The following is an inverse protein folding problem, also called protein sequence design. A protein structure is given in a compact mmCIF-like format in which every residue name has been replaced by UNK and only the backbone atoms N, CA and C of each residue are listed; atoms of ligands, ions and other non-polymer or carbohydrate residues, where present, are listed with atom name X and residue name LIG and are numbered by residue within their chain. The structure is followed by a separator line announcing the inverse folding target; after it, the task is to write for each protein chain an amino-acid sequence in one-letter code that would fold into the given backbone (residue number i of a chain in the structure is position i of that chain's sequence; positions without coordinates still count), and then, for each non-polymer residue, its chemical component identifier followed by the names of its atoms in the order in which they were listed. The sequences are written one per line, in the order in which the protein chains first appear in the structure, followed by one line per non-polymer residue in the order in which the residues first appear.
data_IF_795619352627
#
_entry.id   IF_795619352627
#
_cell.length_a   1.000
_cell.length_b   1.000
_cell.length_c   1.000
_cell.angle_alpha   90.00
_cell.angle_beta   90.00
_cell.angle_gamma   90.00
#
_symmetry.space_group_name_H-M   'P 1'
#
loop_
_entity.id
_entity.type
_entity.pdbx_description
1 polymer ?
#
# COMPACT_ATOMS: atom_id res chain seq x y z
N UNK A 1 -5.14 11.00 -10.69
CA UNK A 1 -4.80 11.40 -9.66
C UNK A 1 -3.79 10.82 -8.96
N UNK A 2 -2.40 11.39 -8.97
CA UNK A 2 -1.77 10.92 -8.29
C UNK A 2 -1.03 10.34 -7.20
N UNK A 3 -2.17 9.82 -6.08
CA UNK A 3 -2.17 10.15 -4.96
C UNK A 3 -1.81 9.02 -4.03
N UNK A 4 -1.96 8.15 -4.40
CA UNK A 4 -1.75 6.95 -3.65
C UNK A 4 -0.45 6.13 -3.34
N UNK A 5 0.75 6.64 -4.83
CA UNK A 5 2.10 6.45 -4.47
C UNK A 5 2.84 7.37 -3.86
N UNK A 6 2.19 8.49 -3.58
CA UNK A 6 3.11 9.73 -2.64
C UNK A 6 2.17 9.11 -1.14
N UNK A 7 1.20 8.79 -0.88
CA UNK A 7 0.72 8.42 0.47
C UNK A 7 1.30 7.10 0.84
N UNK A 8 1.61 6.10 -0.11
CA UNK A 8 2.37 4.99 0.08
C UNK A 8 3.79 5.44 0.88
N UNK A 9 4.47 6.28 -0.44
CA UNK A 9 5.67 6.74 0.39
C UNK A 9 5.70 7.31 1.84
N UNK A 10 4.63 8.17 2.00
CA UNK A 10 4.52 8.63 3.26
C UNK A 10 4.20 7.67 4.53
N UNK A 11 3.81 6.70 4.02
CA UNK A 11 3.37 5.47 4.73
C UNK A 11 4.64 4.73 4.97
N UNK A 12 5.67 4.62 4.22
CA UNK A 12 7.09 3.75 4.44
C UNK A 12 7.34 4.68 5.29
N UNK A 13 7.88 5.86 5.00
CA UNK A 13 8.91 6.68 5.84
C UNK A 13 7.39 6.83 7.68
N UNK A 14 6.31 6.77 7.62
CA UNK A 14 6.27 7.15 9.10
C UNK A 14 6.59 5.64 9.93
N UNK A 15 6.40 4.68 9.00
CA UNK A 15 6.74 3.14 9.47
C UNK A 15 7.96 2.96 9.80
N UNK A 16 8.82 3.28 8.74
CA UNK A 16 10.13 2.92 8.70
C UNK A 16 11.08 3.84 9.91
N UNK A 17 10.87 5.63 9.76
CA UNK A 17 11.45 6.30 10.57
C UNK A 17 10.81 6.45 12.02
N UNK A 18 9.26 6.94 12.01
CA UNK A 18 8.68 7.55 12.92
C UNK A 18 8.35 5.90 14.26
N UNK A 19 8.48 4.91 13.62
CA UNK A 19 8.30 3.50 14.57
C UNK A 19 6.99 3.63 15.74
N UNK A 20 5.89 3.65 14.13
CA UNK A 20 4.49 3.92 15.57
C UNK A 20 4.52 2.99 15.97
N UNK A 21 4.00 2.91 17.72
CA UNK A 21 3.77 1.85 17.98
C UNK A 21 2.92 0.55 17.77
N UNK A 22 1.99 0.84 16.69
CA UNK A 22 0.72 -0.20 16.39
C UNK A 22 1.12 0.17 14.61
N UNK A 23 2.33 -0.36 13.91
CA UNK A 23 1.63 -0.30 12.29
C UNK A 23 1.11 -1.06 11.65
N UNK A 24 0.87 -2.41 12.31
CA UNK A 24 -0.47 -3.19 11.65
C UNK A 24 -1.62 -1.97 11.70
N UNK A 25 -1.77 -1.57 12.90
CA UNK A 25 -3.52 -0.71 13.20
C UNK A 25 -3.14 0.23 11.97
N UNK A 26 -2.72 0.89 11.68
CA UNK A 26 -2.08 1.75 10.68
C UNK A 26 -2.77 1.51 9.17
N UNK A 27 -1.32 0.58 8.95
CA UNK A 27 -1.76 -0.49 7.81
C UNK A 27 -3.27 -1.12 7.54
N UNK A 28 -4.32 -1.57 8.66
CA UNK A 28 -5.41 -1.87 8.51
C UNK A 28 -6.31 -0.85 8.25
N UNK A 29 -6.24 0.23 8.69
CA UNK A 29 -6.92 1.75 8.09
C UNK A 29 -7.06 2.10 7.20
N UNK A 30 -5.25 1.98 6.61
CA UNK A 30 -4.65 3.20 4.99
C UNK A 30 -4.82 2.16 4.13
N UNK A 31 -4.59 0.95 4.33
CA UNK A 31 -3.84 -0.45 3.38
C UNK A 31 -4.99 -0.08 1.95
N UNK A 32 -6.68 0.39 2.15
CA UNK A 32 -7.08 0.34 0.84
C UNK A 32 -6.78 1.51 0.09
N UNK A 33 -6.47 2.66 0.61
CA UNK A 33 -6.39 4.01 -0.29
C UNK A 33 -4.81 3.98 -0.39
N UNK A 34 -3.79 3.07 -0.03
CA UNK A 34 -2.30 2.97 -0.33
C UNK A 34 -2.46 2.31 -1.25
N UNK A 35 -3.20 1.18 -1.12
CA UNK A 35 -3.14 0.16 -2.72
C UNK A 35 -4.21 0.22 -3.53
N UNK A 36 -4.65 1.81 -4.07
CA UNK A 36 -5.72 1.92 -4.46
C UNK A 36 -4.77 2.12 -6.24
N UNK A 37 -4.08 3.11 -5.82
CA UNK A 37 -3.01 3.06 -7.55
C UNK A 37 -2.26 2.11 -7.61
N UNK A 38 -1.97 0.93 -6.49
CA UNK A 38 -1.16 0.12 -6.70
C UNK A 38 -2.49 -1.16 -7.85
N UNK A 39 -3.47 -1.11 -7.20
CA UNK A 39 -4.32 -1.93 -8.13
C UNK A 39 -4.89 -1.15 -9.58
N UNK A 40 -4.50 -0.13 -9.64
CA UNK A 40 -4.86 0.64 -10.72
C UNK A 40 -3.17 0.44 -11.55
N UNK A 41 -2.10 0.57 -11.27
CA UNK A 41 -1.29 0.48 -11.92
C UNK A 41 -1.00 -1.38 -12.66
N UNK A 42 -1.32 -2.69 -11.64
CA UNK A 42 -1.65 -3.52 -11.60
C UNK A 42 -2.25 -3.75 -12.99
N UNK A 43 -3.83 -3.11 -12.57
CA UNK A 43 -4.72 -3.08 -14.35
C UNK A 43 -3.78 -3.00 -15.71
N UNK A 44 -3.19 -1.44 -15.57
CA UNK A 44 -2.44 -1.08 -16.15
C UNK A 44 -1.20 -1.94 -17.02
N UNK A 45 -0.53 -2.84 -16.28
CA UNK A 45 0.60 -3.55 -16.61
C UNK A 45 -0.26 -5.44 -17.37
N UNK A 46 -1.75 -5.24 -17.01
CA UNK A 46 -2.35 -6.85 -17.43
C UNK A 46 -2.27 -7.64 -16.67
N UNK A 47 -1.54 -7.15 -15.44
CA UNK A 47 -1.86 -8.09 -14.45
C UNK A 47 -3.08 -7.88 -13.66
N UNK A 48 -4.07 -9.03 -13.74
CA UNK A 48 -5.30 -8.51 -12.89
C UNK A 48 -4.74 -9.55 -11.54
N UNK A 49 -5.08 -9.03 -10.53
CA UNK A 49 -4.64 -9.57 -9.17
C UNK A 49 -6.00 -10.26 -8.92
N UNK A 50 -5.85 -11.53 -8.48
CA UNK A 50 -6.63 -12.17 -7.92
C UNK A 50 -8.11 -12.01 -7.11
N UNK A 51 -7.20 -11.12 -6.60
CA UNK A 51 -8.14 -10.84 -4.82
C UNK A 51 -8.10 -9.62 -4.17
N UNK A 52 -8.21 -8.76 -3.78
CA UNK A 52 -8.06 -7.60 -2.57
C UNK A 52 -6.42 -7.74 -1.91
N UNK A 53 -6.78 -8.91 -1.68
CA UNK A 53 -5.86 -10.02 -0.44
C UNK A 53 -4.56 -9.78 -1.07
N UNK A 54 -4.18 -9.97 -2.46
CA UNK A 54 -2.95 -9.91 -2.64
C UNK A 54 -2.35 -8.85 -3.11
N UNK A 55 -3.13 -7.67 -3.04
CA UNK A 55 -2.83 -6.66 -3.61
C UNK A 55 -2.33 -5.77 -1.98
N UNK A 56 -2.89 -6.26 -0.84
CA UNK A 56 -2.46 -5.45 0.08
C UNK A 56 -1.10 -6.73 0.40
N UNK A 57 -1.14 -7.77 0.51
CA UNK A 57 0.35 -8.55 0.68
C UNK A 57 1.16 -7.45 -0.09
N UNK A 58 1.04 -7.54 -1.69
CA UNK A 58 1.83 -7.05 -2.10
C UNK A 58 2.64 -5.51 -2.10
N UNK A 59 1.23 -4.57 -1.60
CA UNK A 59 1.61 -3.78 -0.40
C UNK A 59 2.28 -3.38 0.22
N UNK A 60 2.41 -4.50 1.32
CA UNK A 60 2.80 -4.94 2.28
C UNK A 60 4.88 -5.37 2.31
N UNK A 61 4.83 -5.78 0.87
CA UNK A 61 6.22 -6.44 0.85
C UNK A 61 6.86 -5.67 -0.01
N UNK A 62 6.33 -4.69 -0.82
CA UNK A 62 7.33 -3.05 -0.73
C UNK A 62 7.24 -2.43 0.28
N UNK A 63 7.18 -2.50 1.32
CA UNK A 63 7.57 -1.71 2.58
C UNK A 63 8.78 -2.58 3.32
N UNK A 64 9.05 -3.59 2.88
CA UNK A 64 10.05 -3.49 3.40
C UNK A 64 11.81 -3.21 3.00
#
# INVERSE_FOLDING_TARGET
MQTGFKLRLVFITIVRDCQPSRPAHLWNLFKAHLCDDLRRFLSSQHINPLSNKMIYDYGLYLIQ
#
